data_IF_788616697853
#
_entry.id   IF_788616697853
#
_cell.length_a   1.000
_cell.length_b   1.000
_cell.length_c   1.000
_cell.angle_alpha   90.00
_cell.angle_beta   90.00
_cell.angle_gamma   90.00
#
_symmetry.space_group_name_H-M   'P 1'
#
loop_
_entity.id
_entity.type
_entity.pdbx_description
1 polymer ?
#
# COMPACT_ATOMS: atom_id res chain seq x y z
N UNK A 1 24.97 12.29 -13.45
CA UNK A 1 25.61 11.38 -14.11
C UNK A 1 24.33 9.99 -14.28
N UNK A 2 24.36 9.69 -15.08
CA UNK A 2 23.35 8.24 -15.52
C UNK A 2 23.50 6.84 -14.84
N UNK A 3 22.63 6.66 -13.94
CA UNK A 3 22.63 4.61 -13.50
C UNK A 3 20.75 4.87 -13.39
N UNK A 4 20.93 3.66 -13.18
CA UNK A 4 19.77 2.76 -12.61
C UNK A 4 19.71 2.71 -11.29
N UNK A 5 18.39 3.01 -10.60
CA UNK A 5 17.91 3.03 -9.37
C UNK A 5 17.15 1.93 -9.67
N UNK A 6 17.02 0.56 -8.58
CA UNK A 6 15.94 -0.66 -8.49
C UNK A 6 15.38 -1.19 -7.19
N UNK A 7 14.11 -1.90 -7.18
CA UNK A 7 13.87 -2.20 -6.34
C UNK A 7 13.79 -4.19 -6.52
N UNK A 8 13.82 -4.37 -5.70
CA UNK A 8 14.02 -5.90 -5.59
C UNK A 8 13.40 -6.79 -4.60
N UNK A 9 11.96 -7.42 -4.93
CA UNK A 9 11.06 -8.35 -3.95
C UNK A 9 12.19 -9.46 -3.74
N UNK A 10 11.91 -9.91 -2.22
CA UNK A 10 12.18 -11.33 -1.32
C UNK A 10 11.07 -11.81 -1.10
N UNK A 11 11.16 -13.26 -0.98
CA UNK A 11 10.25 -14.21 -0.49
C UNK A 11 9.70 -13.76 0.73
N UNK A 12 10.11 -13.05 1.54
CA UNK A 12 9.36 -12.62 2.46
C UNK A 12 8.87 -11.34 1.93
N UNK A 13 7.14 -11.37 2.38
CA UNK A 13 5.81 -10.42 1.87
C UNK A 13 6.26 -9.48 2.85
N UNK A 14 6.26 -7.88 2.00
CA UNK A 14 6.27 -7.06 2.70
C UNK A 14 8.49 -6.31 2.85
N UNK A 15 9.02 -7.44 2.68
CA UNK A 15 10.91 -7.39 2.62
C UNK A 15 11.40 -7.29 0.88
N UNK A 16 11.61 -5.62 0.90
CA UNK A 16 12.39 -5.33 -0.20
C UNK A 16 13.83 -5.06 -0.51
N UNK A 17 13.99 -5.14 -1.32
CA UNK A 17 15.78 -4.46 -1.33
C UNK A 17 15.19 -3.25 -2.37
N UNK A 18 15.90 -1.87 -2.06
CA UNK A 18 16.69 -0.58 -2.94
C UNK A 18 17.70 -1.07 -2.90
N UNK A 19 18.60 -0.84 -4.27
CA UNK A 19 19.68 -0.50 -4.70
C UNK A 19 20.14 0.37 -6.28
N UNK A 20 21.18 0.23 -6.15
CA UNK A 20 21.65 0.97 -7.47
C UNK A 20 22.31 0.49 -8.48
N UNK A 21 22.90 0.51 -9.76
CA UNK A 21 24.08 0.16 -10.72
C UNK A 21 24.03 1.39 -11.66
N UNK A 22 25.68 1.09 -12.27
CA UNK A 22 25.21 1.73 -13.14
C UNK A 22 24.91 1.41 -14.67
N UNK A 23 24.38 2.37 -15.68
CA UNK A 23 23.50 1.33 -16.62
C UNK A 23 24.35 0.02 -17.00
N UNK A 24 25.25 0.16 -18.03
CA UNK A 24 26.16 -0.84 -18.07
C UNK A 24 26.51 -2.09 -17.29
N UNK A 25 26.53 -1.96 -16.05
CA UNK A 25 26.27 -3.39 -14.99
C UNK A 25 25.02 -3.61 -14.12
N UNK A 26 23.86 -2.84 -15.21
CA UNK A 26 22.79 -3.23 -14.55
C UNK A 26 21.95 -4.86 -14.33
N UNK A 27 22.39 -5.29 -15.77
CA UNK A 27 22.14 -6.58 -16.34
C UNK A 27 22.70 -8.04 -15.34
N UNK A 28 24.36 -7.65 -14.92
CA UNK A 28 25.22 -8.61 -14.65
C UNK A 28 24.69 -8.34 -13.00
N UNK A 29 24.42 -6.63 -12.09
CA UNK A 29 24.41 -6.98 -11.05
C UNK A 29 22.94 -7.84 -10.38
N UNK A 30 21.92 -7.63 -11.44
CA UNK A 30 20.44 -8.26 -11.42
C UNK A 30 20.75 -9.95 -11.37
N UNK A 31 20.83 -10.61 -12.39
CA UNK A 31 22.24 -11.73 -12.18
C UNK A 31 22.43 -12.20 -11.10
N UNK A 32 23.30 -11.63 -10.57
CA UNK A 32 24.41 -12.04 -9.71
C UNK A 32 23.17 -11.84 -8.28
N UNK A 33 22.35 -10.83 -8.27
CA UNK A 33 21.54 -10.97 -6.79
C UNK A 33 20.36 -12.06 -6.88
N UNK A 34 20.02 -12.31 -8.42
CA UNK A 34 18.81 -13.36 -8.10
C UNK A 34 19.50 -14.32 -7.97
N UNK A 35 20.49 -14.63 -8.47
CA UNK A 35 21.35 -16.24 -8.04
C UNK A 35 21.86 -16.47 -7.07
N UNK A 36 22.86 -15.71 -5.97
CA UNK A 36 23.01 -15.52 -4.81
C UNK A 36 22.66 -14.42 -3.70
N UNK A 37 21.21 -14.06 -3.77
CA UNK A 37 20.58 -13.44 -2.87
C UNK A 37 21.54 -12.18 -2.53
N UNK A 38 21.06 -11.36 -1.24
CA UNK A 38 21.64 -10.18 -0.47
C UNK A 38 21.86 -10.57 0.91
N UNK A 39 22.75 -10.52 2.02
CA UNK A 39 22.27 -10.76 3.39
C UNK A 39 21.81 -11.62 3.83
N UNK A 40 22.48 -12.88 3.14
CA UNK A 40 21.42 -14.12 3.55
C UNK A 40 20.10 -14.40 3.41
N UNK A 41 19.52 -13.21 2.45
CA UNK A 41 18.14 -13.35 2.12
C UNK A 41 17.93 -13.72 0.63
N UNK A 42 17.23 -14.84 0.52
CA UNK A 42 17.53 -15.71 -0.94
C UNK A 42 16.53 -15.35 -1.61
N UNK A 43 16.29 -15.68 -3.46
CA UNK A 43 14.93 -15.77 -3.82
C UNK A 43 14.35 -14.56 -4.29
N UNK A 44 15.71 -13.52 -4.24
CA UNK A 44 15.61 -12.45 -4.62
C UNK A 44 14.84 -12.38 -6.30
N UNK A 45 14.00 -11.64 -7.02
CA UNK A 45 13.29 -11.08 -8.08
C UNK A 45 13.43 -9.34 -8.06
N UNK A 46 13.36 -9.37 -9.66
CA UNK A 46 13.63 -7.86 -10.00
C UNK A 46 11.99 -7.64 -9.80
N UNK A 47 11.29 -6.05 -9.38
CA UNK A 47 9.77 -5.71 -9.79
C UNK A 47 9.67 -4.60 -10.25
N UNK A 48 10.94 -3.10 -10.45
CA UNK A 48 10.69 -2.14 -10.70
C UNK A 48 12.51 -1.93 -10.82
N UNK A 49 12.79 -0.98 -12.07
CA UNK A 49 13.93 -0.23 -12.21
C UNK A 49 13.66 0.84 -13.32
N UNK A 50 14.04 2.09 -12.83
CA UNK A 50 14.01 2.86 -13.85
C UNK A 50 15.56 3.73 -13.79
N UNK A 51 16.12 4.12 -15.14
CA UNK A 51 17.23 5.17 -15.40
C UNK A 51 17.20 6.60 -15.31
N UNK A 52 17.66 7.12 -14.12
CA UNK A 52 17.48 8.50 -13.71
C UNK A 52 19.44 8.92 -13.79
N UNK A 53 19.04 10.15 -13.69
CA UNK A 53 20.13 10.81 -13.32
C UNK A 53 20.61 11.19 -11.91
N UNK A 54 21.50 11.52 -12.03
CA UNK A 54 22.30 11.60 -10.40
C UNK A 54 21.56 10.61 -9.24
N UNK A 55 21.89 9.25 -10.04
CA UNK A 55 21.35 8.10 -9.63
C UNK A 55 21.73 7.86 -7.95
N UNK A 56 22.57 8.11 -7.87
CA UNK A 56 23.25 8.02 -6.49
C UNK A 56 22.63 8.85 -5.56
N UNK A 57 22.27 9.87 -5.63
CA UNK A 57 21.47 11.43 -5.01
C UNK A 57 20.19 10.52 -4.64
N UNK A 58 19.53 10.50 -5.81
CA UNK A 58 18.33 10.02 -5.50
C UNK A 58 17.91 8.45 -4.69
N UNK A 59 19.02 7.61 -4.86
CA UNK A 59 19.01 6.36 -3.88
C UNK A 59 19.34 7.03 -2.38
N UNK A 60 20.14 7.22 -2.36
CA UNK A 60 20.32 7.82 -1.01
C UNK A 60 19.27 8.76 -0.61
N UNK A 61 18.40 9.19 -1.10
CA UNK A 61 17.33 10.44 -0.82
C UNK A 61 16.47 9.29 -0.41
N UNK A 62 16.03 8.30 -1.35
CA UNK A 62 15.14 6.91 -0.71
C UNK A 62 15.81 6.15 0.37
N UNK A 63 16.52 6.24 0.60
CA UNK A 63 17.22 5.35 1.88
C UNK A 63 17.06 6.29 2.70
N UNK A 64 16.86 7.68 2.91
CA UNK A 64 17.11 8.59 4.08
C UNK A 64 15.38 8.85 4.41
N UNK A 65 14.37 8.70 2.97
CA UNK A 65 12.87 8.95 3.44
C UNK A 65 12.34 7.46 3.96
N UNK A 66 12.83 6.30 3.51
CA UNK A 66 12.47 5.07 4.26
C UNK A 66 13.48 4.53 5.50
N UNK A 67 14.30 5.29 5.82
CA UNK A 67 15.26 4.65 7.14
C UNK A 67 14.32 4.17 8.31
N UNK A 68 13.71 4.63 8.51
CA UNK A 68 12.77 4.10 9.85
C UNK A 68 11.62 2.45 9.29
N UNK A 69 12.25 2.77 8.12
CA UNK A 69 11.81 0.82 7.63
C UNK A 69 13.10 -0.14 7.35
N UNK A 70 14.07 0.28 7.53
CA UNK A 70 15.14 -0.45 7.32
C UNK A 70 15.77 -1.47 8.06
N UNK A 71 16.16 -2.47 8.01
CA UNK A 71 16.30 -3.53 8.49
C UNK A 71 17.50 -3.39 8.68
N UNK A 72 18.05 -3.09 9.91
CA UNK A 72 19.70 -3.66 10.13
C UNK A 72 20.43 -2.52 9.12
N UNK A 73 21.82 -2.65 9.24
CA UNK A 73 22.36 -1.45 8.26
C UNK A 73 22.62 -2.26 6.80
N UNK A 74 20.88 -2.49 6.37
CA UNK A 74 21.46 -3.09 5.02
C UNK A 74 20.37 -2.27 4.12
N UNK A 75 20.94 -2.85 2.89
CA UNK A 75 19.76 -2.17 2.04
C UNK A 75 18.35 -2.59 1.94
N UNK A 76 18.15 -3.41 2.60
CA UNK A 76 16.32 -3.84 2.92
C UNK A 76 15.28 -3.42 3.88
N UNK A 77 14.03 -3.21 3.17
CA UNK A 77 13.30 -2.34 3.82
C UNK A 77 12.00 -3.07 4.57
N UNK A 78 11.33 -3.35 5.18
CA UNK A 78 10.24 -3.67 5.23
C UNK A 78 9.31 -2.60 4.96
N UNK A 79 8.55 -2.75 3.81
CA UNK A 79 8.13 -1.11 2.62
C UNK A 79 7.36 -2.48 1.96
N UNK A 80 6.23 -1.95 1.72
CA UNK A 80 5.61 -2.26 0.32
C UNK A 80 6.27 -1.80 -0.83
N UNK A 81 6.29 -2.60 -1.77
CA UNK A 81 7.11 -2.56 -2.86
C UNK A 81 6.55 -1.43 -4.09
N UNK A 82 5.13 -1.55 -3.97
CA UNK A 82 4.06 -0.28 -5.04
C UNK A 82 4.57 0.59 -4.27
N UNK A 83 4.73 1.50 -2.96
CA UNK A 83 4.91 2.24 -2.27
C UNK A 83 6.50 2.80 -2.96
N UNK A 84 7.26 2.15 -2.76
CA UNK A 84 8.53 2.47 -3.00
C UNK A 84 8.48 2.33 -4.92
N UNK A 85 8.14 1.98 -5.55
CA UNK A 85 7.83 2.07 -7.41
C UNK A 85 7.00 3.81 -7.40
N UNK A 86 6.06 3.50 -6.77
CA UNK A 86 5.50 5.03 -6.72
C UNK A 86 6.54 6.24 -6.24
N UNK A 87 6.91 5.79 -5.31
CA UNK A 87 7.92 7.20 -5.09
C UNK A 87 8.78 7.61 -6.23
N UNK A 88 9.72 5.98 -6.84
CA UNK A 88 10.46 6.42 -7.84
C UNK A 88 10.13 6.59 -9.50
N UNK A 89 8.81 6.22 -9.38
CA UNK A 89 8.18 7.12 -10.71
C UNK A 89 8.20 8.82 -10.77
N UNK A 90 7.74 8.78 -9.71
CA UNK A 90 8.12 10.45 -9.62
C UNK A 90 8.90 11.00 -10.04
N UNK A 91 10.50 10.41 -9.80
CA UNK A 91 11.62 11.21 -10.58
C UNK A 91 11.35 11.29 -12.00
N UNK A 92 12.28 12.06 -12.61
CA UNK A 92 12.07 12.05 -13.86
C UNK A 92 13.08 11.18 -14.49
N UNK A 93 12.98 10.02 -15.22
CA UNK A 93 13.32 9.04 -15.95
C UNK A 93 12.78 8.02 -17.09
N UNK A 94 13.55 6.87 -17.25
CA UNK A 94 13.22 5.85 -18.12
C UNK A 94 13.13 4.51 -17.27
N UNK A 95 11.27 4.19 -17.51
CA UNK A 95 11.97 2.53 -17.02
C UNK A 95 12.66 1.97 -17.52
N UNK A 96 13.04 0.87 -17.09
CA UNK A 96 14.34 0.32 -17.40
C UNK A 96 13.55 -1.28 -17.30
N UNK A 97 12.62 -2.03 -16.30
CA UNK A 97 12.27 -2.99 -15.59
C UNK A 97 10.80 -2.27 -15.02
N UNK A 98 9.49 -3.10 -15.75
CA UNK A 98 9.74 -4.05 -16.95
C UNK A 98 9.85 -3.70 -18.01
N UNK A 99 10.44 -4.16 -18.87
CA UNK A 99 10.86 -3.86 -20.50
C UNK A 99 9.34 -3.00 -21.16
N UNK A 100 9.51 -2.73 -21.90
CA UNK A 100 8.42 -1.77 -22.99
C UNK A 100 7.46 -1.61 -22.59
N UNK A 101 7.22 -1.14 -21.04
CA UNK A 101 6.34 0.16 -20.34
C UNK A 101 6.52 1.43 -20.35
N UNK A 102 5.51 1.94 -20.58
CA UNK A 102 5.56 3.70 -20.59
C UNK A 102 5.45 4.25 -19.33
N UNK A 103 6.36 4.93 -18.52
CA UNK A 103 6.35 5.32 -17.34
C UNK A 103 5.35 6.00 -17.06
N UNK A 104 4.49 7.07 -18.13
CA UNK A 104 3.28 7.44 -17.67
C UNK A 104 1.68 6.46 -17.22
N UNK A 105 1.86 5.16 -18.48
CA UNK A 105 0.51 4.35 -17.87
C UNK A 105 1.12 3.37 -16.65
N UNK A 106 2.68 3.56 -16.42
CA UNK A 106 2.85 2.74 -14.95
C UNK A 106 2.58 3.52 -13.86
N UNK A 107 2.70 4.82 -14.12
CA UNK A 107 2.30 5.65 -12.88
C UNK A 107 0.52 5.73 -12.76
N UNK A 108 0.13 5.99 -13.60
CA UNK A 108 -1.63 6.05 -13.99
C UNK A 108 -1.84 4.64 -12.93
N UNK A 109 -1.70 3.49 -13.42
CA UNK A 109 -2.00 1.81 -12.88
C UNK A 109 -1.51 1.94 -11.66
N UNK A 110 -0.88 2.73 -11.10
CA UNK A 110 -0.46 2.64 -9.56
C UNK A 110 -1.22 3.74 -8.87
N UNK A 111 -1.69 4.47 -9.48
CA UNK A 111 -2.45 5.24 -8.80
C UNK A 111 -3.57 4.96 -8.40
N UNK A 112 -4.09 4.81 -9.80
CA UNK A 112 -5.50 4.15 -9.61
C UNK A 112 -5.87 2.47 -8.50
N UNK A 113 -4.93 1.61 -8.30
CA UNK A 113 -4.83 0.75 -7.92
C UNK A 113 -4.82 0.94 -6.38
N UNK A 114 -3.69 2.04 -5.83
CA UNK A 114 -3.96 2.62 -4.36
C UNK A 114 -5.04 3.45 -4.01
N UNK A 115 -6.04 3.84 -5.39
CA UNK A 115 -7.37 3.94 -5.08
C UNK A 115 -8.31 3.33 -4.32
N UNK A 116 -7.87 2.02 -4.93
CA UNK A 116 -8.98 0.92 -5.09
C UNK A 116 -8.70 0.41 -3.81
N UNK A 117 -7.49 0.05 -3.26
CA UNK A 117 -7.23 -0.57 -2.16
C UNK A 117 -7.39 0.31 -0.94
N UNK A 118 -7.15 1.76 -1.10
CA UNK A 118 -7.65 2.73 -0.07
C UNK A 118 -8.64 2.52 0.95
N UNK A 119 -9.49 2.25 -0.58
CA UNK A 119 -11.20 2.33 -0.23
C UNK A 119 -11.70 1.48 0.77
N UNK A 120 -12.19 1.40 1.64
CA UNK A 120 -12.49 -0.05 2.56
C UNK A 120 -14.62 -0.24 1.60
N UNK A 121 -14.54 -1.66 1.59
CA UNK A 121 -15.15 -2.17 0.94
C UNK A 121 -16.20 -3.51 2.06
N UNK A 122 -17.36 -3.15 2.60
CA UNK A 122 -17.98 -3.88 3.01
C UNK A 122 -18.40 -5.44 2.99
N UNK A 123 -18.25 -5.89 1.72
CA UNK A 123 -18.06 -6.81 1.05
C UNK A 123 -16.80 -7.83 0.98
N UNK A 124 -15.78 -7.08 0.94
CA UNK A 124 -14.84 -7.25 1.13
C UNK A 124 -14.05 -8.03 2.28
N UNK A 125 -15.00 -7.55 3.74
CA UNK A 125 -15.15 -7.83 4.75
C UNK A 125 -16.06 -8.89 5.30
N UNK A 126 -16.55 -9.21 4.37
CA UNK A 126 -18.13 -10.72 4.42
C UNK A 126 -19.25 -10.09 4.73
N UNK A 127 -19.20 -8.86 5.06
CA UNK A 127 -21.07 -7.84 4.93
C UNK A 127 -21.37 -8.20 3.62
N UNK A 128 -23.07 -7.77 4.05
CA UNK A 128 -24.04 -8.17 2.73
C UNK A 128 -24.64 -6.71 2.94
N UNK A 129 -25.55 -6.47 2.04
CA UNK A 129 -26.59 -5.66 2.26
C UNK A 129 -27.46 -6.48 3.01
N UNK A 130 -27.99 -5.42 4.16
CA UNK A 130 -29.04 -5.56 5.24
C UNK A 130 -28.15 -5.70 6.55
N UNK A 131 -26.98 -6.20 6.38
CA UNK A 131 -25.86 -6.37 7.86
C UNK A 131 -26.25 -5.10 8.65
N UNK A 132 -26.41 -5.16 9.88
CA UNK A 132 -26.26 -4.00 10.81
C UNK A 132 -24.96 -4.25 11.43
N UNK A 133 -24.63 -2.66 11.31
CA UNK A 133 -22.88 -2.28 11.82
C UNK A 133 -23.52 -1.57 13.00
N UNK A 134 -22.11 -1.60 14.31
CA UNK A 134 -22.20 -0.46 15.16
C UNK A 134 -21.15 0.13 15.67
N UNK A 135 -21.31 1.55 15.80
CA UNK A 135 -20.07 2.26 16.11
C UNK A 135 -19.30 1.92 17.39
N UNK A 136 -17.94 1.33 16.78
CA UNK A 136 -16.93 1.22 18.00
C UNK A 136 -16.87 1.52 19.37
N UNK A 137 -17.09 3.28 19.24
CA UNK A 137 -17.29 3.87 20.51
C UNK A 137 -18.40 4.48 21.12
N UNK A 138 -19.59 3.93 19.84
CA UNK A 138 -20.64 4.45 20.75
C UNK A 138 -22.17 3.08 19.97
N UNK A 139 -21.77 2.09 20.92
CA UNK A 139 -22.54 0.99 20.12
C UNK A 139 -23.87 1.09 20.56
N UNK A 140 -24.21 2.82 20.73
CA UNK A 140 -25.84 3.48 20.22
C UNK A 140 -26.23 3.07 19.04
N UNK A 141 -25.57 3.86 18.57
CA UNK A 141 -25.63 4.24 16.99
C UNK A 141 -25.45 2.63 16.30
N UNK A 142 -25.91 2.37 15.50
CA UNK A 142 -26.11 1.77 14.83
C UNK A 142 -26.16 1.97 12.85
N UNK A 143 -26.25 1.20 11.81
CA UNK A 143 -26.22 1.60 10.45
C UNK A 143 -26.30 0.48 9.73
N UNK A 144 -27.42 0.16 8.88
CA UNK A 144 -27.48 -0.78 7.86
C UNK A 144 -26.70 -0.81 6.78
N UNK A 145 -25.72 -1.99 6.39
CA UNK A 145 -24.95 -1.83 4.79
C UNK A 145 -26.01 -1.48 3.83
N UNK A 146 -25.93 -0.44 2.91
CA UNK A 146 -26.99 -0.51 2.22
C UNK A 146 -25.97 -0.84 0.48
N UNK A 147 -24.79 -0.36 0.46
CA UNK A 147 -23.83 -1.02 -0.62
C UNK A 147 -22.60 -1.54 0.07
N UNK A 148 -22.10 -1.19 -1.53
CA UNK A 148 -20.37 -2.05 -0.79
C UNK A 148 -19.49 -0.86 -0.08
N UNK A 149 -20.17 0.20 -0.02
CA UNK A 149 -19.16 1.73 0.75
C UNK A 149 -20.50 2.34 1.29
N UNK A 150 -21.57 1.96 1.27
CA UNK A 150 -22.85 2.55 1.43
C UNK A 150 -23.36 2.17 2.85
N UNK A 151 -24.13 2.86 3.64
CA UNK A 151 -24.49 2.66 5.07
C UNK A 151 -25.83 3.18 4.51
N UNK A 152 -27.25 2.92 5.33
CA UNK A 152 -28.80 3.31 5.82
C UNK A 152 -28.46 3.88 7.13
N UNK A 153 -28.48 5.20 7.86
CA UNK A 153 -29.04 5.26 8.97
C UNK A 153 -29.81 6.76 8.95
N UNK A 154 -30.84 6.60 9.60
CA UNK A 154 -31.77 7.23 10.01
C UNK A 154 -33.08 7.55 8.23
N UNK A 155 -33.17 6.79 7.41
CA UNK A 155 -33.33 6.34 6.30
C UNK A 155 -33.18 7.45 5.52
N UNK A 156 -31.65 7.57 5.65
CA UNK A 156 -30.69 8.27 4.16
C UNK A 156 -29.40 7.34 4.54
N UNK A 157 -29.05 7.71 2.84
CA UNK A 157 -27.72 6.75 2.68
C UNK A 157 -26.61 7.47 2.44
N UNK A 158 -25.64 7.29 3.33
CA UNK A 158 -24.23 7.36 3.74
C UNK A 158 -23.47 6.73 3.23
N UNK A 159 -22.23 7.55 2.53
CA UNK A 159 -20.84 7.02 2.69
C UNK A 159 -20.43 6.86 4.12
N UNK A 160 -19.40 5.59 4.26
CA UNK A 160 -18.92 5.61 5.75
C UNK A 160 -18.25 6.36 5.87
N UNK A 161 -17.15 7.16 5.35
CA UNK A 161 -16.70 8.41 6.07
C UNK A 161 -17.29 9.59 6.50
N UNK A 162 -18.55 10.15 5.70
CA UNK A 162 -19.15 11.55 5.74
C UNK A 162 -20.61 10.88 6.89
N UNK A 163 -20.90 10.07 7.30
CA UNK A 163 -21.54 9.69 8.08
C UNK A 163 -20.66 9.92 9.90
N UNK A 164 -19.15 9.01 9.50
CA UNK A 164 -18.55 9.00 10.73
C UNK A 164 -18.15 10.38 11.02
N UNK A 165 -17.92 11.71 9.85
CA UNK A 165 -17.30 12.96 10.31
C UNK A 165 -18.70 13.78 10.59
N UNK A 166 -19.85 13.46 10.19
CA UNK A 166 -21.29 14.06 10.67
C UNK A 166 -21.64 13.68 12.21
N UNK A 167 -21.59 12.51 12.92
CA UNK A 167 -21.88 11.85 13.76
C UNK A 167 -21.14 12.24 14.59
N UNK A 168 -19.64 12.55 14.67
CA UNK A 168 -18.37 12.49 15.77
C UNK A 168 -18.20 14.45 15.66
N UNK A 169 -18.64 15.04 14.37
CA UNK A 169 -18.43 16.24 14.77
C UNK A 169 -18.99 17.02 15.59
N UNK A 170 -20.47 16.16 15.80
CA UNK A 170 -21.38 16.61 16.89
C UNK A 170 -21.02 16.41 18.44
N UNK A 171 -20.23 15.63 18.53
CA UNK A 171 -19.90 15.23 20.03
C UNK A 171 -18.39 15.24 20.51
N UNK A 172 -17.24 15.33 19.53
CA UNK A 172 -16.05 15.13 19.69
C UNK A 172 -15.03 15.93 18.83
N UNK A 173 -14.38 17.12 19.22
CA UNK A 173 -13.51 17.92 18.63
C UNK A 173 -12.43 17.09 18.69
N UNK A 174 -11.96 16.97 17.53
CA UNK A 174 -10.52 17.00 16.17
C UNK A 174 -9.70 15.86 17.38
N UNK A 175 -10.10 15.15 17.10
CA UNK A 175 -8.63 13.89 16.94
C UNK A 175 -9.56 12.13 16.89
N UNK A 176 -9.21 11.78 16.29
CA UNK A 176 -9.71 10.56 15.97
C UNK A 176 -9.65 9.63 14.32
N UNK A 177 -8.65 9.16 13.98
CA UNK A 177 -8.90 8.40 12.57
C UNK A 177 -9.47 6.73 13.81
N UNK A 178 -10.56 7.01 13.01
CA UNK A 178 -11.34 5.83 13.70
C UNK A 178 -10.97 4.24 13.47
N UNK A 179 -10.89 3.29 14.62
CA UNK A 179 -10.82 2.07 13.82
C UNK A 179 -11.95 1.37 14.49
N UNK A 180 -12.89 1.35 12.92
CA UNK A 180 -14.46 0.46 12.93
C UNK A 180 -13.48 -0.84 13.31
N UNK A 181 -13.92 -1.43 14.13
CA UNK A 181 -13.98 -2.97 15.01
C UNK A 181 -15.72 -3.51 14.52
N UNK A 182 -15.76 -3.77 13.00
CA UNK A 182 -16.76 -4.54 12.50
C UNK A 182 -17.19 -5.49 13.45
N UNK A 183 -17.97 -5.90 14.22
CA UNK A 183 -18.64 -7.18 14.84
C UNK A 183 -19.63 -7.83 14.05
N UNK A 184 -19.83 -8.65 13.28
CA UNK A 184 -21.13 -9.26 12.88
C UNK A 184 -21.91 -9.59 14.08
N UNK A 185 -23.11 -9.08 14.88
CA UNK A 185 -24.00 -10.00 15.64
C UNK A 185 -24.88 -10.68 14.45
N UNK A 186 -24.49 -11.75 14.35
CA UNK A 186 -25.11 -12.91 13.84
C UNK A 186 -24.70 -14.31 13.71
N UNK A 187 -24.64 -14.39 14.79
CA UNK A 187 -25.32 -16.38 15.70
C UNK A 187 -25.16 -16.91 17.08
N UNK A 188 -26.42 -16.28 17.76
CA UNK A 188 -26.56 -17.00 18.64
C UNK A 188 -27.77 -17.05 18.76
N UNK A 189 -28.45 -18.56 18.72
CA UNK A 189 -29.33 -18.67 19.35
C UNK A 189 -30.13 -19.74 18.16
N UNK A 190 -29.74 -21.38 18.23
CA UNK A 190 -30.46 -22.09 18.04
C UNK A 190 -29.82 -23.45 18.91
N UNK A 191 -30.39 -23.24 20.12
CA UNK A 191 -29.91 -24.77 21.13
C UNK A 191 -31.91 -25.00 21.44
N UNK A 192 -31.94 -25.86 20.74
CA UNK A 192 -32.62 -27.24 21.44
C UNK A 192 -32.54 -28.01 20.63
#
# INVERSE_FOLDING_TARGET
MKGIVYIITTTVSGLIKIGKAGTKNYKERMRFLEANGYHNVTGLKRFFAIELEDYDDKESLLHEIFSKYQVGDSELFALDCELAKQLLLAFDGKVVYPENVDKECEFDEVVQLQKQSALFSFYQKGLKNGDEITFAQDKTISATVAGEREVEYGDEIYKLSPLTRDTFSKKVSATLVAHIKVLPIGHLMARN
#
